data_IF_736867344189
#
_entry.id   IF_736867344189
#
_cell.length_a   1.000
_cell.length_b   1.000
_cell.length_c   1.000
_cell.angle_alpha   90.00
_cell.angle_beta   90.00
_cell.angle_gamma   90.00
#
_symmetry.space_group_name_H-M   'P 1'
#
loop_
_entity.id
_entity.type
_entity.pdbx_description
1 polymer ?
2 water ?
#
# COMPACT_ATOMS: atom_id res chain seq x y z
N UNK A 19 3.59 2.35 23.17
CA UNK A 19 3.42 1.51 21.95
C UNK A 19 3.22 2.38 20.68
N UNK A 20 4.29 2.61 19.90
CA UNK A 20 4.23 3.43 18.68
C UNK A 20 3.79 2.62 17.47
N UNK A 21 3.20 3.31 16.48
CA UNK A 21 2.65 2.69 15.28
C UNK A 21 3.49 2.94 14.03
N UNK A 22 3.91 4.20 13.87
CA UNK A 22 4.70 4.65 12.73
C UNK A 22 6.16 4.44 13.08
N UNK A 23 7.00 4.30 12.05
CA UNK A 23 8.42 4.11 12.23
C UNK A 23 8.91 2.84 12.90
N UNK A 24 8.07 1.80 12.99
CA UNK A 24 8.46 0.56 13.59
C UNK A 24 8.32 -0.59 12.59
N UNK A 25 9.15 -1.66 12.76
CA UNK A 25 9.10 -2.80 11.85
C UNK A 25 7.71 -3.40 11.76
N UNK A 26 7.32 -3.75 10.55
CA UNK A 26 5.98 -4.27 10.25
C UNK A 26 5.69 -5.52 11.05
N UNK A 27 6.71 -6.38 11.19
CA UNK A 27 6.72 -7.60 12.06
C UNK A 27 6.28 -7.35 13.50
N UNK A 28 6.75 -6.26 14.07
CA UNK A 28 6.44 -5.91 15.45
C UNK A 28 4.97 -5.47 15.62
N UNK A 29 4.34 -4.98 14.57
CA UNK A 29 2.96 -4.55 14.66
C UNK A 29 1.94 -5.69 14.65
N UNK A 30 2.22 -6.80 13.98
CA UNK A 30 1.16 -7.80 13.76
C UNK A 30 1.00 -8.90 14.84
N UNK A 31 1.70 -8.78 15.97
CA UNK A 31 1.49 -9.74 17.08
C UNK A 31 0.04 -9.66 17.64
N UNK A 32 -0.55 -8.47 17.63
CA UNK A 32 -1.94 -8.25 18.04
C UNK A 32 -2.97 -8.84 17.06
N UNK A 33 -2.61 -8.90 15.78
CA UNK A 33 -3.56 -9.14 14.69
C UNK A 33 -3.52 -10.62 14.27
N UNK A 34 -4.64 -11.32 14.44
CA UNK A 34 -4.80 -12.70 13.96
C UNK A 34 -4.76 -12.83 12.42
N UNK A 35 -5.12 -11.74 11.71
CA UNK A 35 -5.06 -11.67 10.23
C UNK A 35 -3.72 -11.16 9.63
N UNK A 36 -2.84 -10.65 10.49
CA UNK A 36 -1.46 -10.30 10.09
C UNK A 36 -1.33 -8.99 9.25
N UNK A 37 -2.37 -8.14 9.30
CA UNK A 37 -2.34 -6.82 8.70
C UNK A 37 -2.52 -5.83 9.85
N UNK A 38 -1.63 -4.80 9.98
CA UNK A 38 -1.77 -3.83 11.05
C UNK A 38 -3.11 -3.12 11.02
N UNK A 39 -3.64 -2.84 12.20
CA UNK A 39 -4.94 -2.22 12.32
C UNK A 39 -5.02 -0.89 11.56
N UNK A 40 -3.99 -0.08 11.62
CA UNK A 40 -3.98 1.19 10.88
C UNK A 40 -4.12 1.04 9.36
N UNK A 41 -3.47 0.04 8.78
CA UNK A 41 -3.57 -0.22 7.35
C UNK A 41 -5.01 -0.65 6.99
N UNK A 42 -5.59 -1.60 7.74
CA UNK A 42 -6.99 -2.03 7.54
C UNK A 42 -7.97 -0.86 7.59
N UNK A 43 -7.78 -0.01 8.60
CA UNK A 43 -8.65 1.15 8.83
C UNK A 43 -8.62 2.16 7.70
N UNK A 44 -7.42 2.51 7.26
CA UNK A 44 -7.26 3.49 6.20
C UNK A 44 -7.87 2.95 4.92
N UNK A 45 -7.61 1.68 4.64
CA UNK A 45 -8.15 1.06 3.41
C UNK A 45 -9.69 0.99 3.42
N UNK A 46 -10.25 0.64 4.57
CA UNK A 46 -11.69 0.69 4.77
C UNK A 46 -12.25 2.08 4.43
N UNK A 47 -11.63 3.14 4.94
CA UNK A 47 -12.11 4.48 4.71
C UNK A 47 -12.06 4.89 3.23
N UNK A 48 -10.98 4.55 2.54
CA UNK A 48 -10.84 4.92 1.15
C UNK A 48 -11.75 4.01 0.31
N UNK A 49 -11.85 2.73 0.67
CA UNK A 49 -12.79 1.84 -0.03
C UNK A 49 -14.22 2.33 0.03
N UNK A 50 -14.68 2.79 1.19
CA UNK A 50 -16.07 3.21 1.37
C UNK A 50 -16.37 4.59 0.88
N UNK A 51 -15.42 5.49 1.05
CA UNK A 51 -15.63 6.92 0.85
C UNK A 51 -14.79 7.59 -0.22
N UNK A 52 -13.81 6.88 -0.81
CA UNK A 52 -12.79 7.55 -1.60
C UNK A 52 -12.43 7.04 -2.99
N UNK A 53 -12.95 5.86 -3.36
CA UNK A 53 -12.54 5.23 -4.63
C UNK A 53 -12.90 6.09 -5.85
N UNK A 54 -13.98 6.85 -5.75
CA UNK A 54 -14.45 7.72 -6.84
C UNK A 54 -13.99 9.15 -6.71
N UNK A 55 -13.24 9.47 -5.66
CA UNK A 55 -12.79 10.84 -5.39
C UNK A 55 -11.64 11.21 -6.32
N UNK A 56 -11.85 12.32 -7.03
CA UNK A 56 -10.92 12.82 -8.03
C UNK A 56 -9.60 13.09 -7.34
N UNK A 57 -8.54 12.52 -7.89
CA UNK A 57 -7.20 12.75 -7.38
C UNK A 57 -6.83 12.07 -6.07
N UNK A 58 -7.56 11.04 -5.67
CA UNK A 58 -7.23 10.29 -4.44
C UNK A 58 -5.78 9.76 -4.57
N UNK A 59 -4.99 9.92 -3.51
CA UNK A 59 -3.54 9.67 -3.54
C UNK A 59 -2.66 10.64 -4.32
N UNK A 60 -3.08 11.12 -5.50
CA UNK A 60 -2.35 12.21 -6.18
C UNK A 60 -2.33 13.53 -5.35
N UNK A 61 -3.46 13.83 -4.71
CA UNK A 61 -3.58 14.96 -3.79
C UNK A 61 -2.83 14.69 -2.49
N UNK A 62 -1.86 15.55 -2.20
CA UNK A 62 -1.17 15.48 -0.93
C UNK A 62 -1.90 16.30 0.12
N UNK A 63 -2.41 15.66 1.16
CA UNK A 63 -3.03 16.39 2.25
C UNK A 63 -2.03 17.35 2.95
N UNK A 64 -2.55 18.34 3.66
CA UNK A 64 -1.72 19.29 4.40
C UNK A 64 -0.78 18.50 5.32
N UNK A 65 0.52 18.75 5.23
CA UNK A 65 1.54 18.06 6.09
C UNK A 65 1.23 18.21 7.58
N UNK A 66 0.73 19.35 7.99
CA UNK A 66 0.35 19.55 9.39
C UNK A 66 -0.84 18.66 9.80
N UNK A 67 -1.83 18.48 8.92
CA UNK A 67 -2.94 17.57 9.22
C UNK A 67 -2.49 16.11 9.25
N UNK A 68 -1.60 15.72 8.33
CA UNK A 68 -1.02 14.36 8.38
C UNK A 68 -0.25 14.18 9.70
N UNK A 69 0.59 15.14 10.08
CA UNK A 69 1.35 15.04 11.33
C UNK A 69 0.51 14.94 12.59
N UNK A 70 -0.47 15.82 12.72
CA UNK A 70 -1.39 15.80 13.87
C UNK A 70 -2.00 14.39 14.03
N UNK A 71 -2.49 13.80 12.94
CA UNK A 71 -3.18 12.52 13.00
C UNK A 71 -2.18 11.41 13.29
N UNK A 72 -1.04 11.46 12.62
CA UNK A 72 0.08 10.56 12.91
C UNK A 72 0.47 10.53 14.40
N UNK A 73 0.72 11.72 14.95
CA UNK A 73 1.15 11.88 16.34
C UNK A 73 0.08 11.41 17.32
N UNK A 74 -1.19 11.72 17.04
CA UNK A 74 -2.29 11.22 17.89
C UNK A 74 -2.34 9.71 17.95
N UNK A 75 -2.09 9.04 16.83
CA UNK A 75 -2.11 7.57 16.75
C UNK A 75 -0.88 6.96 17.47
N UNK A 76 0.28 7.60 17.32
CA UNK A 76 1.49 7.19 18.03
C UNK A 76 1.38 7.33 19.55
N UNK A 77 0.63 8.33 20.02
CA UNK A 77 0.33 8.47 21.44
C UNK A 77 -0.59 7.36 21.96
N UNK A 78 -1.58 6.94 21.17
CA UNK A 78 -2.51 5.89 21.58
C UNK A 78 -3.05 5.15 20.36
N UNK A 79 -2.71 3.85 20.20
CA UNK A 79 -3.17 3.13 19.01
C UNK A 79 -4.70 3.06 18.87
N UNK A 80 -5.44 3.22 19.97
CA UNK A 80 -6.91 3.35 19.91
C UNK A 80 -7.40 4.55 19.09
N UNK A 81 -6.57 5.59 18.96
CA UNK A 81 -6.88 6.74 18.10
C UNK A 81 -6.97 6.49 16.57
N UNK A 82 -6.76 5.25 16.09
CA UNK A 82 -7.15 4.91 14.71
C UNK A 82 -8.65 5.04 14.48
N UNK A 83 -9.45 5.11 15.56
CA UNK A 83 -10.86 5.56 15.49
C UNK A 83 -11.05 6.92 14.80
N UNK A 84 -10.07 7.81 15.00
CA UNK A 84 -10.02 9.15 14.39
C UNK A 84 -9.90 9.15 12.87
N UNK A 85 -9.42 8.04 12.30
CA UNK A 85 -9.36 7.86 10.84
C UNK A 85 -10.76 7.80 10.19
N UNK A 86 -11.76 7.24 10.89
CA UNK A 86 -13.14 7.23 10.37
C UNK A 86 -13.60 8.67 10.14
N UNK A 87 -14.22 8.96 8.98
CA UNK A 87 -14.64 10.34 8.70
C UNK A 87 -15.85 10.73 9.58
N UNK A 88 -15.68 11.78 10.37
CA UNK A 88 -16.78 12.30 11.19
C UNK A 88 -17.82 12.91 10.26
N UNK A 89 -19.09 12.84 10.66
CA UNK A 89 -20.20 13.34 9.85
C UNK A 89 -20.44 14.86 10.14
N UNK A 90 -20.79 15.66 9.14
CA UNK A 90 -20.79 15.29 7.70
C UNK A 90 -19.37 15.27 7.13
N UNK A 91 -18.99 14.25 6.34
CA UNK A 91 -17.59 14.15 5.85
C UNK A 91 -17.26 15.23 4.82
N UNK A 92 -15.97 15.49 4.63
CA UNK A 92 -15.49 16.42 3.60
C UNK A 92 -14.45 15.73 2.74
N UNK A 93 -14.33 16.17 1.49
CA UNK A 93 -13.29 15.70 0.58
C UNK A 93 -11.94 15.63 1.26
N UNK A 94 -11.57 16.71 1.96
CA UNK A 94 -10.22 16.80 2.51
C UNK A 94 -9.96 15.79 3.61
N UNK A 95 -10.98 15.39 4.38
CA UNK A 95 -10.80 14.26 5.33
C UNK A 95 -10.46 12.94 4.66
N UNK A 96 -10.97 12.73 3.45
CA UNK A 96 -10.69 11.55 2.69
C UNK A 96 -9.30 11.60 2.10
N UNK A 97 -8.94 12.73 1.46
CA UNK A 97 -7.56 12.97 1.02
C UNK A 97 -6.54 12.73 2.14
N UNK A 98 -6.84 13.29 3.33
CA UNK A 98 -6.02 13.11 4.53
C UNK A 98 -5.73 11.64 4.85
N UNK A 99 -6.75 10.78 4.77
CA UNK A 99 -6.57 9.38 5.09
C UNK A 99 -5.69 8.67 4.07
N UNK A 100 -5.87 9.01 2.81
CA UNK A 100 -4.96 8.55 1.78
C UNK A 100 -3.51 8.94 2.02
N UNK A 101 -3.28 10.21 2.38
CA UNK A 101 -1.92 10.66 2.67
C UNK A 101 -1.37 10.02 3.92
N UNK A 102 -2.22 9.77 4.90
CA UNK A 102 -1.81 9.07 6.10
C UNK A 102 -1.34 7.64 5.80
N UNK A 103 -2.06 6.93 4.93
CA UNK A 103 -1.71 5.57 4.60
C UNK A 103 -0.38 5.51 3.88
N UNK A 104 -0.20 6.40 2.92
CA UNK A 104 1.08 6.53 2.24
C UNK A 104 2.26 6.87 3.19
N UNK A 105 2.00 7.71 4.18
CA UNK A 105 3.02 8.08 5.16
C UNK A 105 3.38 6.89 6.05
N UNK A 106 2.39 6.05 6.36
CA UNK A 106 2.65 4.83 7.08
C UNK A 106 3.68 3.95 6.36
N UNK A 107 3.42 3.67 5.09
CA UNK A 107 4.32 2.84 4.31
C UNK A 107 5.70 3.48 4.13
N UNK A 108 5.71 4.79 3.87
CA UNK A 108 6.97 5.56 3.76
C UNK A 108 7.79 5.64 5.04
N UNK A 109 7.14 5.55 6.19
CA UNK A 109 7.81 5.61 7.50
C UNK A 109 8.28 4.24 8.04
N UNK A 110 7.93 3.14 7.37
CA UNK A 110 8.39 1.83 7.77
C UNK A 110 9.93 1.79 7.66
N UNK A 111 10.61 1.21 8.66
CA UNK A 111 12.08 1.14 8.54
C UNK A 111 12.58 0.48 7.25
N UNK A 112 11.91 -0.56 6.78
CA UNK A 112 12.24 -1.22 5.52
C UNK A 112 11.05 -1.10 4.58
N UNK A 113 11.29 -1.17 3.29
CA UNK A 113 10.18 -1.18 2.35
C UNK A 113 9.37 -2.49 2.50
N UNK A 114 8.07 -2.42 2.25
CA UNK A 114 7.19 -3.62 2.38
C UNK A 114 7.63 -4.72 1.41
N UNK A 115 8.11 -4.35 0.21
CA UNK A 115 9.02 -5.22 -0.53
C UNK A 115 10.43 -4.96 -0.02
N UNK A 116 11.01 -5.91 0.74
CA UNK A 116 12.27 -5.55 1.43
C UNK A 116 13.46 -5.18 0.52
N UNK A 117 14.29 -4.25 0.98
CA UNK A 117 15.57 -3.94 0.31
C UNK A 117 16.35 -5.20 -0.10
N UNK A 118 16.34 -6.23 0.74
CA UNK A 118 17.07 -7.46 0.42
C UNK A 118 16.65 -8.13 -0.89
N UNK A 119 15.43 -7.87 -1.36
CA UNK A 119 14.95 -8.33 -2.66
C UNK A 119 15.43 -7.53 -3.88
N UNK A 120 16.14 -6.41 -3.68
CA UNK A 120 16.63 -5.56 -4.78
C UNK A 120 17.17 -6.32 -6.00
N UNK A 121 18.16 -7.20 -5.76
CA UNK A 121 18.84 -7.95 -6.81
C UNK A 121 17.94 -8.86 -7.59
N UNK A 122 17.04 -9.55 -6.89
CA UNK A 122 16.06 -10.42 -7.56
C UNK A 122 15.00 -9.59 -8.28
N UNK A 123 14.69 -8.40 -7.76
CA UNK A 123 13.76 -7.49 -8.47
C UNK A 123 14.41 -6.98 -9.77
N UNK A 124 15.71 -6.67 -9.72
CA UNK A 124 16.45 -6.25 -10.91
C UNK A 124 16.41 -7.30 -12.02
N UNK A 125 16.75 -8.54 -11.65
CA UNK A 125 16.62 -9.71 -12.52
C UNK A 125 15.20 -9.80 -13.11
N UNK A 126 14.19 -9.70 -12.24
CA UNK A 126 12.78 -9.75 -12.67
C UNK A 126 12.44 -8.70 -13.77
N UNK A 127 12.91 -7.47 -13.57
CA UNK A 127 12.62 -6.36 -14.47
C UNK A 127 13.31 -6.45 -15.85
N UNK A 128 14.37 -7.26 -16.00
CA UNK A 128 14.98 -7.52 -17.31
C UNK A 128 14.25 -8.57 -18.16
N UNK A 129 13.35 -9.34 -17.56
CA UNK A 129 12.69 -10.46 -18.25
C UNK A 129 11.63 -9.91 -19.21
N UNK A 130 11.83 -10.15 -20.51
CA UNK A 130 10.95 -9.62 -21.57
C UNK A 130 9.62 -10.40 -21.67
N UNK A 131 9.67 -11.73 -21.58
CA UNK A 131 8.45 -12.58 -21.63
C UNK A 131 7.54 -12.29 -20.43
N UNK A 132 6.30 -11.83 -20.68
CA UNK A 132 5.40 -11.48 -19.58
C UNK A 132 5.02 -12.63 -18.63
N UNK A 133 4.79 -13.83 -19.16
CA UNK A 133 4.39 -14.99 -18.32
C UNK A 133 5.54 -15.39 -17.38
N UNK A 134 6.74 -15.49 -17.94
CA UNK A 134 7.96 -15.73 -17.18
C UNK A 134 8.14 -14.63 -16.14
N UNK A 135 8.01 -13.36 -16.53
CA UNK A 135 8.13 -12.24 -15.59
C UNK A 135 7.15 -12.32 -14.39
N UNK A 136 5.88 -12.58 -14.65
CA UNK A 136 4.91 -12.67 -13.57
C UNK A 136 5.10 -13.90 -12.66
N UNK A 137 5.42 -15.05 -13.23
CA UNK A 137 5.74 -16.21 -12.42
C UNK A 137 6.98 -15.97 -11.56
N UNK A 138 7.93 -15.18 -12.07
CA UNK A 138 9.13 -14.84 -11.34
C UNK A 138 8.75 -13.98 -10.14
N UNK A 139 7.97 -12.93 -10.38
CA UNK A 139 7.53 -12.08 -9.29
C UNK A 139 6.67 -12.87 -8.29
N UNK A 140 5.81 -13.76 -8.77
CA UNK A 140 5.00 -14.63 -7.88
C UNK A 140 5.93 -15.31 -6.86
N UNK A 141 7.03 -15.86 -7.34
CA UNK A 141 8.00 -16.52 -6.48
C UNK A 141 8.55 -15.63 -5.37
N UNK A 142 8.95 -14.43 -5.76
CA UNK A 142 9.36 -13.42 -4.78
C UNK A 142 8.27 -13.12 -3.76
N UNK A 143 7.03 -12.95 -4.22
CA UNK A 143 5.92 -12.62 -3.31
C UNK A 143 5.61 -13.78 -2.39
N UNK A 144 5.59 -14.99 -2.95
CA UNK A 144 5.26 -16.19 -2.18
C UNK A 144 6.23 -16.41 -1.03
N UNK A 145 7.46 -15.96 -1.24
CA UNK A 145 8.54 -16.10 -0.26
C UNK A 145 8.64 -15.01 0.78
N UNK A 146 7.81 -13.97 0.68
CA UNK A 146 7.77 -12.97 1.72
C UNK A 146 7.36 -13.55 3.05
N UNK A 147 7.97 -13.08 4.13
CA UNK A 147 7.38 -13.41 5.42
C UNK A 147 5.90 -12.95 5.54
N UNK A 148 5.16 -13.62 6.43
CA UNK A 148 3.77 -13.31 6.71
C UNK A 148 3.41 -11.82 6.78
N UNK A 149 4.08 -11.06 7.65
CA UNK A 149 3.71 -9.64 7.87
C UNK A 149 3.72 -8.86 6.55
N UNK A 150 4.80 -9.01 5.78
CA UNK A 150 4.94 -8.35 4.48
C UNK A 150 3.95 -8.89 3.45
N UNK A 151 3.76 -10.20 3.46
CA UNK A 151 2.88 -10.86 2.50
C UNK A 151 1.45 -10.35 2.62
N UNK A 152 0.89 -10.47 3.82
CA UNK A 152 -0.50 -10.15 4.07
C UNK A 152 -0.76 -8.66 3.95
N UNK A 153 0.19 -7.84 4.43
CA UNK A 153 0.07 -6.40 4.29
C UNK A 153 0.15 -5.95 2.83
N UNK A 154 1.10 -6.50 2.07
CA UNK A 154 1.20 -6.19 0.66
C UNK A 154 -0.06 -6.64 -0.07
N UNK A 155 -0.57 -7.81 0.28
CA UNK A 155 -1.81 -8.27 -0.34
C UNK A 155 -2.94 -7.26 -0.14
N UNK A 156 -3.13 -6.79 1.07
CA UNK A 156 -4.23 -5.88 1.35
C UNK A 156 -4.09 -4.57 0.61
N UNK A 157 -2.86 -4.06 0.55
CA UNK A 157 -2.60 -2.83 -0.17
C UNK A 157 -2.75 -3.00 -1.68
N UNK A 158 -2.25 -4.10 -2.23
CA UNK A 158 -2.35 -4.27 -3.68
C UNK A 158 -3.80 -4.43 -4.14
N UNK A 159 -4.60 -5.19 -3.40
CA UNK A 159 -6.04 -5.32 -3.72
C UNK A 159 -6.77 -3.98 -3.68
N UNK A 160 -6.45 -3.18 -2.67
CA UNK A 160 -6.97 -1.86 -2.55
C UNK A 160 -6.60 -0.97 -3.73
N UNK A 161 -5.32 -0.97 -4.10
CA UNK A 161 -4.88 -0.14 -5.21
C UNK A 161 -5.51 -0.57 -6.54
N UNK A 162 -5.78 -1.85 -6.71
CA UNK A 162 -6.47 -2.35 -7.89
C UNK A 162 -7.91 -1.91 -7.94
N UNK A 163 -8.55 -1.85 -6.77
CA UNK A 163 -9.90 -1.25 -6.66
C UNK A 163 -9.86 0.22 -7.07
N UNK A 164 -8.83 0.96 -6.64
CA UNK A 164 -8.66 2.36 -7.05
C UNK A 164 -8.60 2.45 -8.56
N UNK A 165 -7.76 1.60 -9.17
CA UNK A 165 -7.66 1.53 -10.63
C UNK A 165 -8.93 1.18 -11.34
N UNK A 166 -9.70 0.27 -10.77
CA UNK A 166 -11.03 -0.07 -11.33
C UNK A 166 -11.97 1.15 -11.40
N UNK A 167 -11.72 2.15 -10.56
CA UNK A 167 -12.54 3.34 -10.54
C UNK A 167 -11.93 4.57 -11.26
N UNK A 168 -10.97 4.35 -12.16
CA UNK A 168 -10.23 5.42 -12.88
C UNK A 168 -11.13 6.40 -13.59
N UNK A 169 -12.21 5.91 -14.19
CA UNK A 169 -13.17 6.80 -14.84
C UNK A 169 -13.67 7.92 -13.91
N UNK A 170 -13.74 7.68 -12.59
CA UNK A 170 -14.12 8.75 -11.66
C UNK A 170 -12.93 9.41 -10.99
N UNK A 171 -11.97 8.62 -10.49
CA UNK A 171 -10.85 9.22 -9.74
C UNK A 171 -9.72 9.81 -10.64
N UNK A 172 -9.75 9.47 -11.93
CA UNK A 172 -8.78 9.95 -12.91
C UNK A 172 -7.34 9.56 -12.60
N UNK A 173 -7.15 8.41 -11.93
CA UNK A 173 -5.82 7.86 -11.67
C UNK A 173 -5.53 6.73 -12.63
N UNK A 174 -4.56 6.95 -13.52
CA UNK A 174 -4.06 5.87 -14.35
C UNK A 174 -2.97 5.04 -13.60
N UNK A 175 -2.67 3.89 -14.16
CA UNK A 175 -1.68 2.97 -13.63
C UNK A 175 -0.32 3.65 -13.35
N UNK A 176 0.20 4.40 -14.32
CA UNK A 176 1.52 5.01 -14.19
C UNK A 176 1.56 6.06 -13.08
N UNK A 177 0.51 6.88 -12.97
CA UNK A 177 0.39 7.87 -11.90
C UNK A 177 0.40 7.16 -10.55
N UNK A 178 -0.36 6.07 -10.48
CA UNK A 178 -0.42 5.30 -9.25
C UNK A 178 0.95 4.70 -8.85
N UNK A 179 1.73 4.29 -9.84
CA UNK A 179 3.08 3.75 -9.60
C UNK A 179 4.13 4.80 -9.26
N UNK A 180 3.98 6.01 -9.78
CA UNK A 180 4.80 7.16 -9.36
C UNK A 180 4.54 7.47 -7.87
N UNK A 181 3.27 7.45 -7.47
CA UNK A 181 2.91 7.78 -6.11
C UNK A 181 3.35 6.70 -5.12
N UNK A 182 3.09 5.44 -5.46
CA UNK A 182 3.28 4.32 -4.55
C UNK A 182 4.62 3.55 -4.67
N UNK A 183 5.17 3.49 -5.86
CA UNK A 183 6.37 2.71 -6.08
C UNK A 183 7.53 3.04 -5.13
N UNK A 184 7.89 4.33 -4.99
CA UNK A 184 9.00 4.64 -4.10
C UNK A 184 8.72 4.37 -2.64
N UNK A 185 7.45 4.20 -2.30
CA UNK A 185 7.02 3.87 -0.96
C UNK A 185 7.07 2.34 -0.71
N UNK A 186 6.77 1.54 -1.74
CA UNK A 186 6.61 0.08 -1.59
C UNK A 186 7.83 -0.71 -1.95
N UNK A 187 8.47 -0.34 -3.05
CA UNK A 187 9.59 -1.04 -3.59
C UNK A 187 10.91 -0.41 -3.14
N UNK A 188 11.97 -1.22 -3.02
CA UNK A 188 13.29 -0.67 -2.73
C UNK A 188 13.89 0.07 -3.94
N UNK A 189 14.85 0.94 -3.66
CA UNK A 189 15.51 1.73 -4.68
C UNK A 189 16.39 0.86 -5.58
N UNK A 190 16.74 1.40 -6.75
CA UNK A 190 17.72 0.79 -7.65
C UNK A 190 19.04 0.65 -6.86
N UNK A 191 19.50 -0.60 -6.67
CA UNK A 191 20.77 -0.82 -5.93
C UNK A 191 21.99 -0.24 -6.68
N UNK A 192 21.95 -0.23 -8.02
CA UNK A 192 23.02 0.36 -8.82
C UNK A 192 22.85 1.86 -9.10
N UNK A 193 21.67 2.43 -8.83
CA UNK A 193 21.45 3.88 -9.01
C UNK A 193 20.40 4.49 -8.05
N UNK A 194 20.88 5.16 -7.00
CA UNK A 194 20.03 5.78 -5.97
C UNK A 194 18.98 6.79 -6.48
N UNK A 195 19.26 7.43 -7.61
CA UNK A 195 18.35 8.45 -8.17
C UNK A 195 17.44 7.98 -9.30
N UNK A 196 17.55 6.71 -9.71
CA UNK A 196 16.64 6.14 -10.72
C UNK A 196 15.23 5.91 -10.17
N UNK A 197 14.28 6.80 -10.45
CA UNK A 197 12.89 6.55 -10.07
C UNK A 197 12.14 5.47 -10.91
N UNK A 198 12.65 5.10 -12.09
CA UNK A 198 11.94 4.14 -12.96
C UNK A 198 11.94 2.71 -12.42
N UNK A 199 12.98 2.37 -11.65
CA UNK A 199 13.09 1.04 -11.04
C UNK A 199 11.92 0.73 -10.11
N UNK A 200 11.64 1.65 -9.19
CA UNK A 200 10.53 1.48 -8.26
C UNK A 200 9.15 1.56 -8.92
N UNK A 201 9.04 2.35 -9.98
CA UNK A 201 7.80 2.50 -10.75
C UNK A 201 7.46 1.21 -11.49
N UNK A 202 8.45 0.64 -12.17
CA UNK A 202 8.33 -0.64 -12.88
C UNK A 202 8.09 -1.82 -11.97
N UNK A 203 8.80 -1.85 -10.85
CA UNK A 203 8.52 -2.85 -9.81
C UNK A 203 7.04 -2.83 -9.37
N UNK A 204 6.48 -1.63 -9.21
CA UNK A 204 5.08 -1.47 -8.83
C UNK A 204 4.14 -1.97 -9.92
N UNK A 205 4.40 -1.65 -11.19
CA UNK A 205 3.61 -2.19 -12.33
C UNK A 205 3.60 -3.72 -12.40
N UNK A 206 4.77 -4.34 -12.28
CA UNK A 206 4.85 -5.79 -12.33
C UNK A 206 4.09 -6.39 -11.14
N UNK A 207 4.20 -5.75 -9.99
CA UNK A 207 3.47 -6.20 -8.81
C UNK A 207 1.95 -6.17 -9.04
N UNK A 208 1.45 -5.08 -9.65
CA UNK A 208 0.00 -4.95 -9.92
C UNK A 208 -0.47 -5.98 -10.95
N UNK A 209 0.27 -6.10 -12.04
CA UNK A 209 0.06 -7.13 -13.07
C UNK A 209 -0.04 -8.56 -12.52
N UNK A 210 0.79 -8.90 -11.55
CA UNK A 210 0.89 -10.28 -11.06
C UNK A 210 -0.11 -10.57 -9.93
N UNK A 211 -0.73 -9.53 -9.40
CA UNK A 211 -1.47 -9.68 -8.15
C UNK A 211 -2.61 -10.68 -8.27
N UNK A 212 -3.19 -10.79 -9.47
CA UNK A 212 -4.29 -11.72 -9.69
C UNK A 212 -3.86 -13.15 -9.43
N UNK A 213 -2.67 -13.54 -9.88
CA UNK A 213 -2.17 -14.89 -9.60
C UNK A 213 -1.36 -15.05 -8.30
N UNK A 214 -0.72 -13.99 -7.80
CA UNK A 214 0.17 -14.11 -6.63
C UNK A 214 -0.54 -14.22 -5.27
N UNK A 215 -1.75 -13.68 -5.16
CA UNK A 215 -2.43 -13.59 -3.88
C UNK A 215 -3.80 -14.26 -3.95
N UNK A 216 -4.20 -14.99 -2.92
CA UNK A 216 -5.56 -15.59 -2.91
C UNK A 216 -6.63 -14.48 -2.84
N UNK A 217 -7.76 -14.65 -3.55
CA UNK A 217 -8.76 -13.55 -3.56
C UNK A 217 -9.46 -13.30 -2.20
N UNK A 218 -9.96 -12.10 -2.01
CA UNK A 218 -10.69 -11.76 -0.77
C UNK A 218 -12.02 -12.54 -0.75
N UNK A 219 -12.51 -12.92 0.44
CA UNK A 219 -13.72 -13.78 0.56
C UNK A 219 -15.00 -13.05 0.11
N UNK A 220 -15.93 -13.77 -0.54
CA UNK A 220 -17.15 -13.16 -1.14
C UNK A 220 -18.41 -13.28 -0.27
N UNK A 221 -19.07 -12.16 0.01
CA UNK A 221 -20.16 -12.08 1.00
C UNK A 221 -21.54 -11.82 0.35
N UNK A 222 -22.13 -12.89 -0.21
CA UNK A 222 -23.42 -12.83 -0.90
C UNK A 222 -24.14 -14.18 -0.80
N UNK A 223 -25.18 -14.26 0.03
CA UNK A 223 -25.94 -15.48 0.26
C UNK A 223 -27.41 -15.01 0.44
N UNK A 224 -28.03 -14.48 -0.60
CA UNK A 224 -29.40 -14.01 -0.48
C UNK A 224 -30.38 -14.98 -1.06
#
# INVERSE_FOLDING_TARGET
MISHIQTNNNMPPGVQKNFKTFGVPLESLIEFEQDMVPAIVRQCIYVIDKFGLDQEGIYRKSANVLDVSKLKEEIDKDPANISMILPSKPHSDSDIYLVGSLLKTFFASLPDSVLPKALSSEIKVCLQIEDPTTRKNFMHGLIYNLPDAQYWTLRALVFHLKRVLAHEAQNRMNLRALCIIWGPTIAPANPDDANDVNFQIMAMEVLLEVSDQAFEPELEHHHHHH
#
